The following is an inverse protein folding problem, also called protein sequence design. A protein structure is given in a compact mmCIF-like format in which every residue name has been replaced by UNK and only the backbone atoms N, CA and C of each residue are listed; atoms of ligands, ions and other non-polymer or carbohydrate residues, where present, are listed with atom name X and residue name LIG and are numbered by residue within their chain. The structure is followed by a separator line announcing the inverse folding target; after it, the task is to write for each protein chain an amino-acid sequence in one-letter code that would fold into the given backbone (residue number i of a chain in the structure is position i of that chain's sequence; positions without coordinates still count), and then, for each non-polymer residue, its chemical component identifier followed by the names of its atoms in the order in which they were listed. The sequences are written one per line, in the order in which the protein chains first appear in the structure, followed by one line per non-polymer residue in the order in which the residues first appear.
data_IF_709407111656
#
_entry.id   IF_709407111656
#
_cell.length_a   1.000
_cell.length_b   1.000
_cell.length_c   1.000
_cell.angle_alpha   90.00
_cell.angle_beta   90.00
_cell.angle_gamma   90.00
#
_symmetry.space_group_name_H-M   'P 1'
#
loop_
_entity.id
_entity.type
_entity.pdbx_description
1 polymer ?
#
# COMPACT_ATOMS: atom_id res chain seq x y z
N UNK A 1 12.88 11.59 -16.94
CA UNK A 1 12.49 12.42 -16.23
C UNK A 1 11.00 11.06 -15.79
N UNK A 2 10.16 11.91 -15.42
CA UNK A 2 8.76 11.69 -14.99
C UNK A 2 7.75 11.72 -16.01
N UNK A 3 7.82 10.66 -16.88
CA UNK A 3 7.26 10.41 -18.35
C UNK A 3 5.22 11.14 -17.82
N UNK A 4 5.24 10.40 -16.53
CA UNK A 4 3.51 10.94 -16.44
C UNK A 4 3.10 12.12 -15.86
N UNK A 5 3.85 12.84 -16.36
CA UNK A 5 3.14 14.17 -16.35
C UNK A 5 2.42 14.73 -17.47
N UNK A 6 2.77 14.25 -18.57
CA UNK A 6 1.89 14.32 -20.02
C UNK A 6 0.61 13.30 -19.96
N UNK A 7 0.83 12.50 -18.88
CA UNK A 7 -0.94 11.50 -18.72
C UNK A 7 -1.72 12.33 -17.71
N UNK A 8 -0.74 13.02 -16.39
CA UNK A 8 -1.56 13.49 -15.26
C UNK A 8 -1.81 14.54 -15.08
N UNK A 9 -2.74 15.88 -14.71
CA UNK A 9 -3.02 17.03 -14.62
C UNK A 9 -2.42 17.28 -12.87
N UNK A 10 -1.47 18.28 -13.06
CA UNK A 10 -0.51 18.40 -12.57
C UNK A 10 -1.65 19.08 -10.91
N UNK A 11 -2.80 19.79 -10.90
CA UNK A 11 -3.89 19.94 -10.03
C UNK A 11 -4.41 18.92 -9.30
N UNK A 12 -5.29 18.14 -10.18
CA UNK A 12 -6.02 17.12 -9.74
C UNK A 12 -5.61 15.60 -9.53
N UNK A 13 -4.58 15.79 -10.05
CA UNK A 13 -3.33 13.84 -10.44
C UNK A 13 -4.76 12.97 -11.18
N UNK A 14 -5.46 13.68 -12.11
CA UNK A 14 -6.15 12.53 -13.25
C UNK A 14 -5.76 12.13 -14.52
N UNK A 15 -6.36 11.66 -15.06
CA UNK A 15 -5.93 11.86 -16.59
C UNK A 15 -7.49 12.15 -17.40
N UNK A 16 -7.40 13.09 -17.57
CA UNK A 16 -8.33 13.92 -18.35
C UNK A 16 -9.15 12.94 -18.95
N UNK A 17 -10.71 12.78 -19.06
CA UNK A 17 -11.64 12.49 -20.04
C UNK A 17 -10.93 12.68 -21.68
N UNK A 18 -10.49 13.74 -21.99
CA UNK A 18 -10.49 14.09 -23.36
C UNK A 18 -9.12 13.53 -23.61
N UNK A 19 -8.35 12.80 -22.76
CA UNK A 19 -6.64 12.86 -22.71
C UNK A 19 -5.89 14.04 -23.99
N UNK A 20 -6.21 15.24 -23.03
CA UNK A 20 -5.62 16.35 -23.76
C UNK A 20 -5.39 17.36 -22.38
N UNK A 21 -3.92 17.93 -22.20
CA UNK A 21 -3.83 18.53 -21.18
C UNK A 21 -2.95 20.11 -22.14
N UNK A 22 -3.15 20.80 -21.07
CA UNK A 22 -2.79 21.77 -21.68
C UNK A 22 -1.52 22.70 -20.45
N UNK A 23 -0.46 22.45 -21.62
CA UNK A 23 1.03 22.63 -20.42
C UNK A 23 1.47 24.32 -20.68
N UNK A 24 1.60 24.32 -19.11
CA UNK A 24 1.82 26.19 -18.86
C UNK A 24 2.85 26.75 -19.44
N UNK A 25 2.46 28.06 -20.01
CA UNK A 25 3.50 28.62 -20.86
C UNK A 25 4.48 28.91 -20.39
N UNK A 26 4.60 29.16 -18.96
CA UNK A 26 5.75 30.07 -18.44
C UNK A 26 6.97 28.61 -18.09
N UNK A 27 6.83 28.03 -17.70
CA UNK A 27 7.73 27.29 -16.94
C UNK A 27 7.73 25.86 -18.34
N UNK A 28 6.31 25.61 -19.19
CA UNK A 28 6.49 24.21 -20.13
C UNK A 28 6.70 22.97 -19.35
N UNK A 29 6.64 23.04 -17.85
CA UNK A 29 6.37 21.46 -17.39
C UNK A 29 5.31 20.72 -16.91
N UNK A 30 4.87 22.30 -16.07
CA UNK A 30 3.25 21.67 -15.90
C UNK A 30 2.12 21.64 -16.27
N UNK A 31 1.10 20.93 -16.18
CA UNK A 31 0.53 20.19 -17.02
C UNK A 31 -1.04 20.10 -16.48
N UNK A 32 -1.98 20.68 -17.01
CA UNK A 32 -3.68 20.96 -16.61
C UNK A 32 -4.99 20.78 -17.25
N UNK A 33 -5.77 20.00 -16.58
CA UNK A 33 -6.81 19.76 -17.76
C UNK A 33 -8.07 20.89 -18.14
N UNK A 34 -8.61 20.73 -19.06
CA UNK A 34 -9.22 21.95 -19.33
C UNK A 34 -10.71 22.61 -18.77
N UNK A 35 -11.51 21.09 -18.07
CA UNK A 35 -12.67 21.27 -17.13
C UNK A 35 -12.40 20.13 -16.21
N UNK A 36 -13.13 20.66 -15.37
CA UNK A 36 -13.09 19.46 -14.01
C UNK A 36 -13.94 18.45 -14.28
N UNK A 37 -13.33 16.88 -14.60
CA UNK A 37 -14.42 15.90 -14.55
C UNK A 37 -14.81 15.25 -14.13
N UNK A 38 -14.85 16.07 -12.61
CA UNK A 38 -15.89 15.25 -11.11
C UNK A 38 -17.00 16.47 -10.91
N UNK A 39 -18.35 15.87 -10.98
CA UNK A 39 -19.11 16.60 -10.18
C UNK A 39 -19.57 16.98 -9.00
N UNK A 40 -18.33 15.80 -8.15
CA UNK A 40 -19.23 16.00 -6.87
C UNK A 40 -18.23 16.98 -6.00
N UNK A 41 -17.42 17.75 -6.69
CA UNK A 41 -17.10 19.19 -5.95
C UNK A 41 -18.11 19.87 -6.07
N UNK A 42 -18.88 20.14 -4.53
CA UNK A 42 -20.06 20.58 -4.43
C UNK A 42 -19.31 22.51 -4.23
N UNK A 43 -17.91 22.87 -4.48
CA UNK A 43 -17.54 23.85 -4.52
C UNK A 43 -17.85 24.87 -6.10
N UNK A 44 -17.81 24.13 -6.91
CA UNK A 44 -17.90 24.41 -8.57
C UNK A 44 -19.09 24.52 -9.14
N UNK A 45 -20.10 25.47 -8.82
CA UNK A 45 -21.73 25.69 -9.52
C UNK A 45 -21.62 26.09 -10.84
N UNK A 46 -20.44 26.31 -11.26
CA UNK A 46 -20.55 26.74 -12.54
C UNK A 46 -19.74 26.36 -13.77
N UNK A 47 -20.62 25.51 -14.65
CA UNK A 47 -20.81 24.49 -15.35
C UNK A 47 -19.44 25.20 -16.92
N UNK A 48 -19.27 26.12 -17.03
CA UNK A 48 -18.66 27.24 -17.86
C UNK A 48 -17.84 27.44 -17.54
N UNK A 49 -16.63 27.13 -16.78
CA UNK A 49 -15.58 27.81 -16.31
C UNK A 49 -14.03 26.74 -17.38
N UNK A 50 -13.42 27.41 -18.12
CA UNK A 50 -12.23 27.33 -18.96
C UNK A 50 -10.97 26.87 -17.96
N UNK A 51 -10.08 26.07 -18.24
CA UNK A 51 -8.45 26.22 -17.03
C UNK A 51 -8.73 26.24 -15.89
N UNK A 52 -9.96 25.47 -15.43
CA UNK A 52 -10.31 25.54 -13.67
C UNK A 52 -9.02 25.00 -12.54
N UNK A 53 -8.48 23.54 -13.66
CA UNK A 53 -7.14 22.91 -12.52
C UNK A 53 -6.25 24.22 -12.42
N UNK A 54 -5.61 24.43 -13.57
CA UNK A 54 -4.52 25.71 -13.58
C UNK A 54 -4.94 26.92 -12.82
N UNK A 55 -5.84 27.60 -13.05
CA UNK A 55 -5.93 28.30 -11.73
C UNK A 55 -6.29 28.08 -10.31
N UNK A 56 -6.95 26.84 -10.12
CA UNK A 56 -6.78 26.61 -8.79
C UNK A 56 -5.36 26.14 -8.43
N UNK A 57 -4.25 25.43 -9.03
CA UNK A 57 -3.45 25.44 -8.80
C UNK A 57 -2.38 26.64 -8.76
N UNK A 58 -2.84 28.04 -9.47
CA UNK A 58 -1.93 28.87 -9.66
C UNK A 58 -1.33 29.50 -8.16
N UNK A 59 -2.23 29.22 -6.77
CA UNK A 59 -2.03 29.70 -5.21
C UNK A 59 -0.95 28.54 -5.17
N UNK A 60 -0.38 27.52 -5.76
CA UNK A 60 0.91 26.33 -5.11
C UNK A 60 1.85 26.62 -6.29
N UNK A 61 1.50 26.87 -7.55
CA UNK A 61 2.41 26.32 -8.85
C UNK A 61 3.31 27.81 -9.35
N UNK A 62 2.53 29.06 -8.30
CA UNK A 62 3.20 30.75 -8.79
C UNK A 62 4.42 30.62 -8.14
N UNK A 63 5.26 30.41 -7.32
CA UNK A 63 6.65 30.73 -6.86
C UNK A 63 6.97 29.75 -7.22
N UNK A 64 7.14 28.62 -7.50
CA UNK A 64 7.62 27.35 -8.04
C UNK A 64 7.76 27.19 -9.98
N UNK A 65 6.78 28.07 -10.31
CA UNK A 65 6.79 28.40 -12.54
C UNK A 65 7.95 28.67 -12.24
N UNK A 66 8.52 29.67 -11.62
CA UNK A 66 10.02 30.85 -11.82
C UNK A 66 11.45 29.90 -11.98
N UNK A 67 11.18 28.75 -10.88
CA UNK A 67 12.40 28.16 -10.38
C UNK A 67 12.30 26.95 -11.45
N UNK A 68 11.36 26.18 -11.92
CA UNK A 68 10.82 25.11 -13.00
C UNK A 68 11.21 25.82 -14.35
N UNK A 69 10.74 27.13 -14.70
CA UNK A 69 11.26 27.64 -15.98
C UNK A 69 12.31 27.65 -16.19
N UNK A 70 13.29 28.33 -14.79
CA UNK A 70 14.91 28.20 -15.16
C UNK A 70 15.72 26.62 -14.74
N UNK A 71 15.05 25.50 -15.17
CA UNK A 71 15.78 24.53 -14.92
C UNK A 71 15.36 23.30 -15.86
N UNK A 72 13.92 23.37 -16.17
CA UNK A 72 13.41 22.40 -17.44
C UNK A 72 13.64 22.38 -18.59
N UNK A 73 14.25 21.65 -19.37
CA UNK A 73 14.17 20.14 -19.18
C UNK A 73 14.89 19.60 -17.83
N UNK A 74 16.02 20.11 -17.48
CA UNK A 74 16.82 19.48 -16.55
C UNK A 74 16.48 19.91 -15.30
N UNK A 75 15.39 19.03 -15.02
CA UNK A 75 14.93 18.46 -13.48
C UNK A 75 15.68 18.20 -12.61
N UNK A 76 15.80 19.18 -10.92
CA UNK A 76 16.43 18.20 -9.84
C UNK A 76 15.67 17.18 -9.51
N UNK A 77 16.14 16.31 -8.62
CA UNK A 77 15.62 15.10 -7.94
C UNK A 77 14.17 15.45 -7.43
N UNK A 78 13.22 14.48 -7.82
CA UNK A 78 11.37 14.50 -7.06
C UNK A 78 11.22 15.17 -5.88
N UNK A 79 12.67 14.84 -4.97
CA UNK A 79 12.32 14.89 -3.59
C UNK A 79 12.72 16.57 -3.05
N UNK A 80 13.67 17.09 -4.33
CA UNK A 80 13.78 18.49 -3.97
C UNK A 80 12.27 18.97 -4.61
N UNK A 81 12.30 18.73 -6.00
CA UNK A 81 10.96 19.55 -6.28
C UNK A 81 9.68 19.18 -4.84
N UNK A 82 9.25 18.51 -4.26
CA UNK A 82 8.57 17.95 -3.60
C UNK A 82 8.84 18.95 -2.06
N UNK A 83 9.76 18.94 -1.31
CA UNK A 83 10.60 20.12 -0.32
C UNK A 83 10.44 20.87 -0.80
N UNK A 84 10.66 21.95 -2.09
CA UNK A 84 10.89 22.99 -2.09
C UNK A 84 9.28 23.47 -2.49
N UNK A 85 8.37 22.42 -2.62
CA UNK A 85 7.22 23.19 -2.28
C UNK A 85 6.06 23.01 -1.15
N UNK A 86 7.19 22.16 -0.17
CA UNK A 86 6.55 22.53 1.00
C UNK A 86 6.88 23.68 1.90
N UNK A 87 8.40 24.23 1.68
CA UNK A 87 8.91 25.10 1.84
C UNK A 87 8.57 26.53 1.89
N UNK A 88 7.44 26.55 0.31
CA UNK A 88 6.68 27.48 0.18
C UNK A 88 5.59 27.31 0.87
N UNK A 89 4.87 26.30 0.72
CA UNK A 89 3.84 26.14 2.04
C UNK A 89 3.66 26.61 3.58
N UNK A 90 5.35 26.12 3.92
CA UNK A 90 5.10 26.56 5.26
C UNK A 90 5.77 28.28 5.29
N UNK A 91 6.24 28.75 4.44
CA UNK A 91 7.06 30.27 4.76
C UNK A 91 5.19 31.04 4.61
N UNK A 92 4.09 30.46 3.34
CA UNK A 92 3.21 31.07 3.15
C UNK A 92 2.04 30.84 4.80
N UNK A 93 2.21 29.70 5.22
CA UNK A 93 1.83 29.25 6.65
C UNK A 93 2.14 30.58 7.79
N UNK A 94 3.52 31.00 7.48
CA UNK A 94 4.19 31.70 8.95
C UNK A 94 3.55 33.25 8.33
N UNK A 95 3.30 33.48 7.37
CA UNK A 95 3.42 35.06 6.87
C UNK A 95 1.82 35.50 6.71
N UNK A 96 1.11 34.51 6.51
CA UNK A 96 0.02 34.44 6.32
C UNK A 96 -1.74 33.68 7.31
N UNK A 97 -0.63 33.53 7.52
CA UNK A 97 -2.13 31.40 8.43
C UNK A 97 -2.22 30.80 7.59
N UNK A 98 -3.76 29.75 7.78
CA UNK A 98 -4.01 29.10 7.29
C UNK A 98 -5.00 29.33 6.02
N UNK A 99 -5.13 30.52 5.27
CA UNK A 99 -5.86 31.32 4.63
C UNK A 99 -6.77 30.30 3.02
N UNK A 100 -5.84 28.79 3.10
CA UNK A 100 -6.61 27.70 2.33
C UNK A 100 -7.09 26.74 3.15
N UNK A 101 -6.88 26.28 4.22
CA UNK A 101 -7.61 25.16 5.01
C UNK A 101 -6.81 24.36 4.48
N UNK A 102 -5.47 24.29 4.37
CA UNK A 102 -4.22 23.07 4.49
C UNK A 102 -4.63 21.99 5.58
N UNK A 103 -4.72 22.99 6.72
CA UNK A 103 -4.73 22.23 8.37
C UNK A 103 -6.07 21.97 8.90
N UNK A 104 -5.88 21.10 9.34
CA UNK A 104 -6.79 20.87 10.37
C UNK A 104 -6.93 20.46 11.74
N UNK A 105 -6.95 19.28 11.75
CA UNK A 105 -7.03 18.71 13.13
C UNK A 105 -5.51 18.63 14.22
N UNK A 106 -4.32 18.41 12.75
CA UNK A 106 -3.04 18.75 13.27
C UNK A 106 -1.97 20.31 12.20
N UNK A 107 -1.64 20.67 12.92
CA UNK A 107 -0.72 21.66 12.19
C UNK A 107 0.44 21.40 11.66
N UNK A 108 1.42 21.55 11.06
CA UNK A 108 2.81 21.73 10.64
C UNK A 108 3.48 22.14 11.64
N UNK A 109 3.07 22.95 12.78
CA UNK A 109 3.97 23.17 14.06
C UNK A 109 3.91 21.59 15.01
N UNK A 110 2.94 21.28 14.64
CA UNK A 110 2.64 19.41 15.70
C UNK A 110 3.39 18.42 15.30
N UNK A 111 4.02 18.52 13.87
CA UNK A 111 4.15 17.50 13.15
C UNK A 111 5.82 17.06 13.64
N UNK A 112 5.71 15.72 14.32
CA UNK A 112 6.92 14.98 14.65
C UNK A 112 8.30 15.18 13.43
N UNK A 113 9.61 15.84 14.02
CA UNK A 113 10.33 15.84 12.84
C UNK A 113 11.32 14.50 13.16
N UNK A 114 11.46 13.91 14.33
CA UNK A 114 12.57 13.28 15.01
C UNK A 114 14.66 13.79 14.95
N UNK A 115 14.23 14.94 15.23
CA UNK A 115 15.68 15.59 14.28
C UNK A 115 16.95 15.00 15.37
N UNK A 116 16.70 14.97 16.57
CA UNK A 116 17.91 14.14 17.24
C UNK A 116 18.45 12.96 16.39
N UNK A 117 17.09 12.09 16.42
CA UNK A 117 17.40 10.66 15.95
C UNK A 117 18.01 10.74 14.90
N UNK A 118 17.04 11.80 13.57
CA UNK A 118 17.67 11.74 12.42
C UNK A 118 18.97 12.20 12.35
N UNK A 119 19.86 13.28 13.12
CA UNK A 119 21.22 13.96 13.88
C UNK A 119 22.69 12.63 14.27
N UNK A 120 21.42 11.60 14.56
CA UNK A 120 22.34 10.40 15.10
C UNK A 120 22.58 9.47 14.56
N UNK A 121 21.44 9.67 13.36
CA UNK A 121 21.46 8.21 12.18
C UNK A 121 22.67 8.92 10.64
N UNK A 122 24.15 8.48 11.07
CA UNK A 122 24.48 9.54 9.74
C UNK A 122 24.26 8.99 8.76
N UNK A 123 23.42 8.05 8.13
CA UNK A 123 23.34 7.92 6.71
C UNK A 123 21.80 8.93 6.36
N UNK A 124 21.41 9.08 7.21
CA UNK A 124 20.08 9.65 6.92
C UNK A 124 20.54 11.29 7.24
N UNK A 125 21.58 11.71 7.92
CA UNK A 125 22.67 13.05 8.11
C UNK A 125 23.22 13.37 6.58
N UNK A 126 23.67 12.19 6.01
CA UNK A 126 24.63 12.64 4.75
C UNK A 126 23.22 12.97 3.59
N UNK A 127 22.60 12.29 4.03
CA UNK A 127 21.24 12.39 2.50
C UNK A 127 20.87 13.46 2.80
N UNK A 128 20.40 14.21 4.34
CA UNK A 128 20.21 15.42 4.55
C UNK A 128 21.32 16.71 3.69
N UNK A 129 22.52 16.37 4.15
CA UNK A 129 23.35 17.39 3.09
C UNK A 129 23.37 17.43 1.91
N UNK A 130 23.29 16.17 1.43
CA UNK A 130 22.99 16.04 -0.21
C UNK A 130 21.81 16.63 -1.07
N UNK A 131 20.98 16.85 -0.14
CA UNK A 131 19.69 17.44 -0.30
C UNK A 131 19.74 19.03 0.18
N UNK A 132 20.30 18.90 1.02
CA UNK A 132 20.41 20.88 1.25
C UNK A 132 21.39 21.26 0.60
N UNK A 133 22.63 20.65 -0.21
CA UNK A 133 23.26 21.39 -0.99
C UNK A 133 22.19 21.44 -2.60
N UNK A 134 21.74 20.66 -2.99
CA UNK A 134 20.61 20.63 -4.13
C UNK A 134 19.36 21.58 -3.58
N UNK A 135 18.97 21.45 -3.24
CA UNK A 135 18.40 22.85 -2.70
C UNK A 135 18.58 24.02 -2.93
N UNK A 136 19.87 24.65 -2.21
CA UNK A 136 20.43 25.57 -2.26
C UNK A 136 20.48 26.19 -3.57
N UNK A 137 21.11 25.00 -4.65
CA UNK A 137 21.19 25.30 -5.81
C UNK A 137 19.45 25.49 -6.67
N UNK A 138 18.90 24.89 -6.59
CA UNK A 138 17.67 25.23 -6.91
C UNK A 138 16.68 26.33 -6.48
N UNK A 139 16.75 26.87 -5.36
CA UNK A 139 16.36 27.64 -4.75
C UNK A 139 16.67 28.88 -5.15
N UNK A 140 18.52 29.16 -4.89
CA UNK A 140 19.61 30.04 -4.82
C UNK A 140 18.99 31.38 -3.63
N UNK A 141 18.72 32.66 -3.93
CA UNK A 141 18.26 33.32 -3.13
C UNK A 141 16.76 33.39 -2.53
N UNK A 142 15.90 32.34 -2.76
CA UNK A 142 14.64 31.84 -2.19
C UNK A 142 15.22 30.84 -0.81
N UNK A 143 16.23 30.60 -0.64
CA UNK A 143 16.73 29.31 0.15
C UNK A 143 17.02 29.97 1.19
N UNK A 144 16.56 29.17 2.14
CA UNK A 144 16.21 29.55 3.80
C UNK A 144 17.29 29.43 4.27
N UNK A 145 17.49 29.53 5.96
CA UNK A 145 18.13 29.13 6.45
C UNK A 145 18.50 27.87 6.87
N UNK A 146 19.70 27.29 7.33
CA UNK A 146 20.03 25.96 7.13
C UNK A 146 19.14 24.83 8.62
N UNK A 147 19.18 25.78 9.40
CA UNK A 147 18.73 24.84 10.79
C UNK A 147 16.88 24.83 10.28
N UNK A 148 16.21 25.91 9.71
CA UNK A 148 14.50 25.74 9.60
C UNK A 148 14.83 24.82 8.47
N UNK A 149 15.77 24.89 7.65
CA UNK A 149 15.61 24.08 6.19
C UNK A 149 15.33 22.34 6.81
N UNK A 150 16.47 22.00 8.23
CA UNK A 150 16.54 20.75 8.59
C UNK A 150 15.66 20.32 9.30
N UNK A 151 14.33 21.39 9.59
CA UNK A 151 13.28 21.01 10.90
C UNK A 151 12.37 20.67 9.24
N UNK A 152 12.43 21.39 8.24
CA UNK A 152 11.45 21.00 7.47
C UNK A 152 11.76 19.72 6.71
N UNK A 153 13.16 19.53 6.35
CA UNK A 153 13.84 18.12 6.23
C UNK A 153 12.92 16.83 7.41
N UNK A 154 13.66 17.13 7.94
CA UNK A 154 13.18 15.56 9.24
C UNK A 154 12.03 15.81 9.29
N UNK A 155 10.31 16.97 9.55
CA UNK A 155 9.22 16.86 9.78
C UNK A 155 8.61 16.06 8.73
N UNK A 156 9.63 16.38 7.48
CA UNK A 156 8.89 15.53 5.58
C UNK A 156 9.22 14.42 5.82
N UNK A 157 11.21 14.21 5.78
CA UNK A 157 10.89 11.97 6.05
C UNK A 157 9.79 11.73 7.06
N UNK A 158 9.74 12.20 8.02
CA UNK A 158 9.19 11.28 9.16
C UNK A 158 7.43 11.07 8.67
N UNK A 159 6.71 12.39 8.30
CA UNK A 159 5.88 12.52 7.84
C UNK A 159 5.34 12.00 6.67
N UNK A 160 6.18 11.69 5.70
CA UNK A 160 5.25 11.56 4.17
C UNK A 160 5.13 9.82 4.07
N UNK A 161 3.97 9.56 3.80
CA UNK A 161 3.41 8.26 3.22
C UNK A 161 3.21 8.07 1.55
N UNK A 162 3.30 7.24 1.06
CA UNK A 162 3.17 7.43 -0.27
C UNK A 162 1.77 6.46 -0.85
N UNK A 163 0.86 7.31 -1.23
CA UNK A 163 -0.71 6.33 -1.45
C UNK A 163 -0.97 6.21 -3.14
N UNK A 164 -1.47 4.73 -3.71
CA UNK A 164 -1.73 4.36 -4.80
C UNK A 164 -3.20 4.82 -4.69
N UNK A 165 -3.66 5.90 -5.40
CA UNK A 165 -5.12 6.37 -5.62
C UNK A 165 -5.11 6.35 -7.12
N UNK A 166 -6.38 6.45 -7.67
CA UNK A 166 -6.98 6.51 -9.15
C UNK A 166 -7.91 7.44 -8.50
N UNK A 167 -8.16 7.95 -7.47
CA UNK A 167 -9.24 9.47 -6.92
C UNK A 167 -8.86 10.61 -7.48
N UNK A 168 -7.47 10.78 -7.69
CA UNK A 168 -6.92 11.81 -8.18
C UNK A 168 -6.36 12.25 -6.13
N UNK A 169 -6.44 13.65 -5.93
CA UNK A 169 -5.83 14.28 -4.51
C UNK A 169 -6.28 13.69 -3.49
N UNK A 170 -7.50 12.99 -3.90
CA UNK A 170 -8.62 12.16 -2.69
C UNK A 170 -7.93 10.68 -1.68
N UNK A 171 -7.68 10.69 -0.59
CA UNK A 171 -7.58 9.79 0.15
C UNK A 171 -8.31 9.42 1.36
N UNK A 172 -9.21 8.36 1.18
CA UNK A 172 -9.81 8.34 1.99
C UNK A 172 -9.68 7.03 3.46
N UNK A 173 -9.91 6.94 4.71
CA UNK A 173 -9.52 5.96 5.59
C UNK A 173 -11.13 5.20 5.61
N UNK A 174 -10.43 4.01 5.53
CA UNK A 174 -11.82 2.83 5.63
C UNK A 174 -11.50 1.95 6.61
N UNK A 175 -12.59 1.87 7.80
CA UNK A 175 -12.27 0.99 8.56
C UNK A 175 -12.29 -0.11 8.31
N UNK A 176 -11.28 -1.62 8.34
CA UNK A 176 -11.45 -2.75 7.71
C UNK A 176 -11.78 -3.95 8.99
N UNK A 177 -11.98 -3.54 10.07
CA UNK A 177 -12.77 -3.81 11.21
C UNK A 177 -13.90 -3.73 11.74
N UNK A 178 -15.37 -3.93 12.02
CA UNK A 178 -16.44 -3.70 12.23
C UNK A 178 -16.31 -3.39 14.07
N UNK A 179 -15.38 -2.74 13.85
CA UNK A 179 -15.64 -2.00 15.65
C UNK A 179 -14.51 -1.00 15.69
N UNK A 180 -14.13 -0.46 14.40
CA UNK A 180 -13.36 0.43 14.46
C UNK A 180 -13.68 1.78 14.01
N UNK A 181 -13.65 3.20 14.73
CA UNK A 181 -14.81 4.51 14.33
C UNK A 181 -13.46 5.42 14.01
N UNK A 182 -13.38 5.01 11.96
CA UNK A 182 -12.00 5.75 11.67
C UNK A 182 -12.25 7.35 11.59
N UNK A 183 -13.32 8.23 12.47
CA UNK A 183 -13.64 9.17 13.06
C UNK A 183 -12.29 9.67 14.08
N UNK A 184 -12.31 8.84 15.35
CA UNK A 184 -11.85 8.50 16.21
C UNK A 184 -10.57 9.11 16.36
N UNK A 185 -9.23 9.87 15.97
CA UNK A 185 -8.15 9.47 16.05
C UNK A 185 -7.49 8.72 17.50
N UNK A 186 -8.03 9.06 18.49
CA UNK A 186 -7.10 8.02 19.55
C UNK A 186 -7.93 6.69 19.39
N UNK A 187 -8.46 6.18 18.81
CA UNK A 187 -8.42 4.38 18.87
C UNK A 187 -8.55 4.16 17.17
N UNK A 188 -8.27 4.89 16.60
CA UNK A 188 -7.85 4.21 15.07
C UNK A 188 -6.67 4.48 14.57
N UNK A 189 -6.14 3.85 14.22
CA UNK A 189 -5.07 3.48 13.61
C UNK A 189 -4.74 3.05 11.82
N UNK A 190 -3.69 3.11 11.44
CA UNK A 190 -3.44 2.94 10.05
C UNK A 190 -2.23 2.35 10.35
N UNK A 191 -1.57 0.71 9.04
CA UNK A 191 -0.32 0.85 9.33
C UNK A 191 0.08 1.24 8.54
N UNK A 192 1.77 1.74 8.88
CA UNK A 192 2.91 2.55 7.93
C UNK A 192 3.45 1.30 7.01
N UNK A 193 3.39 -0.15 7.56
CA UNK A 193 4.37 -1.08 6.92
C UNK A 193 3.17 -2.12 6.49
N UNK A 194 4.04 -3.09 5.70
CA UNK A 194 3.20 -4.34 5.54
C UNK A 194 3.04 -5.06 6.99
N UNK A 195 1.75 -5.50 7.30
CA UNK A 195 1.46 -6.10 8.19
C UNK A 195 1.81 -7.85 8.49
N UNK A 196 1.52 -8.44 6.80
CA UNK A 196 1.75 -9.56 6.57
C UNK A 196 3.18 -10.39 6.76
N UNK A 197 3.60 -9.94 8.04
CA UNK A 197 4.75 -10.30 8.35
C UNK A 197 5.29 -10.54 10.17
N UNK A 198 6.60 -11.27 10.09
CA UNK A 198 6.67 -11.65 11.80
C UNK A 198 6.67 -10.30 12.44
N UNK A 199 6.26 -10.36 13.47
CA UNK A 199 6.92 -9.03 14.66
C UNK A 199 8.26 -8.58 14.85
N UNK A 200 9.30 -9.65 14.20
CA UNK A 200 11.14 -8.47 14.65
C UNK A 200 10.82 -7.64 13.39
N UNK A 201 10.38 -8.57 11.57
CA UNK A 201 10.60 -7.54 10.96
C UNK A 201 9.65 -6.37 10.86
N UNK A 202 8.57 -6.22 11.22
CA UNK A 202 7.81 -5.34 11.68
C UNK A 202 7.99 -4.06 12.51
N UNK A 203 8.87 -4.63 13.52
CA UNK A 203 9.38 -3.56 14.87
C UNK A 203 10.81 -3.03 13.68
N UNK A 204 11.51 -3.92 13.45
CA UNK A 204 12.48 -3.69 12.84
C UNK A 204 12.45 -2.26 11.82
N UNK A 205 11.68 -2.45 10.86
CA UNK A 205 10.91 -1.72 10.04
C UNK A 205 10.19 -0.05 10.40
N UNK A 206 9.66 -0.67 11.37
CA UNK A 206 9.17 0.79 12.44
C UNK A 206 9.87 1.59 12.88
N UNK A 207 11.31 0.56 13.48
CA UNK A 207 11.91 1.36 14.07
C UNK A 207 12.76 2.40 12.81
N UNK A 208 13.43 1.39 12.08
CA UNK A 208 14.00 2.15 10.92
C UNK A 208 13.97 3.15 10.62
N UNK A 209 12.51 3.51 10.26
CA UNK A 209 12.43 4.63 9.98
C UNK A 209 11.55 5.76 10.52
N UNK A 210 10.71 5.28 11.30
CA UNK A 210 9.56 6.52 12.13
C UNK A 210 10.67 6.14 14.45
N UNK A 211 11.38 5.24 14.32
CA UNK A 211 12.65 5.28 15.44
C UNK A 211 11.23 4.80 16.56
N UNK A 212 10.84 4.44 16.75
CA UNK A 212 9.70 3.54 17.71
C UNK A 212 9.79 2.31 17.89
N UNK A 213 9.89 1.72 19.07
CA UNK A 213 9.31 0.52 19.07
C UNK A 213 7.99 -0.14 19.39
N UNK A 214 7.09 -0.45 18.39
CA UNK A 214 5.78 -0.86 18.20
C UNK A 214 4.98 -1.66 19.18
N UNK A 215 4.52 -1.49 20.18
CA UNK A 215 3.70 -2.04 21.54
C UNK A 215 2.35 -2.60 21.09
N UNK A 216 1.89 -2.36 19.97
CA UNK A 216 0.27 -2.74 19.79
C UNK A 216 -0.23 -4.24 20.14
N UNK A 217 -0.97 -4.76 20.19
CA UNK A 217 -1.76 -6.09 20.44
C UNK A 217 -1.02 -6.86 20.33
N UNK A 218 -0.91 -7.13 18.98
CA UNK A 218 -0.65 -8.21 18.24
C UNK A 218 1.36 -7.88 18.30
N UNK A 219 1.93 -7.24 18.72
CA UNK A 219 2.96 -6.82 18.90
C UNK A 219 3.70 -7.53 20.09
N UNK A 220 2.45 -7.34 20.76
CA UNK A 220 2.64 -7.72 22.64
C UNK A 220 2.25 -9.32 22.76
N UNK A 221 1.24 -10.08 21.94
CA UNK A 221 0.61 -11.13 21.65
C UNK A 221 1.55 -12.61 21.21
N UNK A 222 2.11 -13.45 22.11
CA UNK A 222 2.89 -14.52 22.14
C UNK A 222 2.72 -15.33 20.73
N UNK A 223 1.23 -15.12 20.42
CA UNK A 223 0.61 -16.44 19.64
C UNK A 223 1.41 -15.97 18.27
N UNK A 224 1.43 -14.47 17.72
CA UNK A 224 2.08 -14.07 16.48
C UNK A 224 3.40 -15.14 16.39
N UNK A 225 4.20 -15.51 17.68
CA UNK A 225 5.25 -16.00 16.87
C UNK A 225 4.75 -17.16 16.61
N UNK A 226 3.57 -17.90 16.30
CA UNK A 226 3.15 -19.01 15.24
C UNK A 226 3.73 -18.93 13.43
N UNK A 227 3.78 -17.07 13.92
CA UNK A 227 4.39 -17.39 12.18
C UNK A 227 5.60 -16.97 11.99
N UNK A 228 6.83 -17.35 12.91
CA UNK A 228 7.48 -17.81 12.87
C UNK A 228 7.92 -19.11 12.89
N UNK A 229 7.08 -19.92 13.25
CA UNK A 229 7.55 -21.13 13.93
C UNK A 229 8.54 -21.80 12.63
N UNK A 230 8.88 -23.02 13.16
CA UNK A 230 10.45 -23.90 12.76
C UNK A 230 9.27 -25.57 12.73
N UNK A 231 10.11 -26.42 11.83
CA UNK A 231 9.45 -27.58 11.48
C UNK A 231 9.88 -28.91 12.78
N UNK A 232 9.11 -29.22 13.37
CA UNK A 232 9.91 -30.37 14.21
C UNK A 232 10.75 -30.79 13.46
N UNK A 233 12.20 -31.39 14.30
CA UNK A 233 13.37 -32.10 13.50
C UNK A 233 12.87 -33.55 13.69
N UNK A 234 11.60 -34.30 13.69
CA UNK A 234 11.19 -35.22 13.59
C UNK A 234 10.33 -35.64 12.10
N UNK A 235 10.83 -35.52 11.03
CA UNK A 235 9.86 -35.25 10.00
C UNK A 235 8.40 -36.16 9.75
N UNK A 236 8.47 -37.13 10.72
CA UNK A 236 6.70 -37.31 10.83
C UNK A 236 5.92 -36.86 11.62
N UNK A 237 6.47 -35.87 12.08
CA UNK A 237 5.45 -35.08 12.96
C UNK A 237 5.66 -33.48 12.73
N UNK A 238 4.12 -32.86 12.44
CA UNK A 238 3.69 -31.86 11.84
C UNK A 238 3.59 -30.66 12.91
N UNK A 239 4.60 -30.63 14.03
CA UNK A 239 3.80 -30.12 14.68
C UNK A 239 4.90 -28.71 15.03
N UNK A 240 4.26 -27.35 14.91
CA UNK A 240 4.84 -26.41 15.00
C UNK A 240 6.04 -25.47 16.42
N UNK A 241 7.08 -26.03 15.69
CA UNK A 241 7.93 -25.31 16.76
C UNK A 241 8.22 -23.87 17.21
N UNK A 242 7.79 -23.06 17.87
CA UNK A 242 7.98 -21.72 18.51
C UNK A 242 9.04 -20.96 18.61
N UNK A 243 9.60 -20.22 17.73
CA UNK A 243 11.37 -19.25 17.80
C UNK A 243 10.65 -17.97 17.46
N UNK A 244 11.54 -16.81 17.53
CA UNK A 244 11.80 -15.44 16.81
C UNK A 244 12.88 -15.55 16.33
N UNK A 245 13.03 -14.70 15.08
CA UNK A 245 14.15 -14.47 14.07
C UNK A 245 15.39 -13.56 15.21
N UNK A 246 15.14 -12.83 16.41
CA UNK A 246 15.94 -12.48 17.40
C UNK A 246 15.76 -13.18 18.82
N UNK A 247 14.98 -14.08 18.70
CA UNK A 247 15.53 -14.65 19.78
C UNK A 247 16.74 -15.52 19.97
N UNK A 248 17.18 -15.47 21.37
CA UNK A 248 18.27 -16.42 21.68
C UNK A 248 18.15 -17.95 21.24
N UNK A 249 19.10 -18.53 20.20
CA UNK A 249 18.49 -20.14 20.00
C UNK A 249 18.77 -20.83 21.04
N UNK A 250 17.94 -21.76 21.47
CA UNK A 250 17.99 -22.64 22.44
C UNK A 250 17.36 -23.84 21.59
N UNK A 251 17.49 -25.09 22.63
CA UNK A 251 17.00 -26.61 22.21
C UNK A 251 15.28 -26.24 21.94
N UNK A 252 14.82 -27.01 21.51
CA UNK A 252 13.19 -26.62 21.56
C UNK A 252 12.74 -28.25 21.69
N UNK A 253 11.92 -28.57 22.89
CA UNK A 253 11.59 -30.24 22.88
C UNK A 253 10.01 -29.61 22.18
N UNK A 254 9.48 -30.89 21.34
CA UNK A 254 8.57 -31.14 20.74
C UNK A 254 7.31 -31.20 21.73
N UNK A 255 6.64 -30.28 21.70
CA UNK A 255 5.28 -30.94 22.51
C UNK A 255 4.37 -32.20 22.49
N UNK A 256 4.51 -32.50 21.01
CA UNK A 256 3.45 -33.80 20.49
C UNK A 256 4.72 -34.73 20.70
N UNK A 257 5.80 -34.85 19.86
CA UNK A 257 6.59 -35.78 19.49
C UNK A 257 7.99 -35.98 21.28
N UNK A 258 8.03 -35.04 21.91
CA UNK A 258 9.20 -35.35 22.63
C UNK A 258 10.86 -35.41 21.79
N UNK A 259 10.56 -35.29 20.39
CA UNK A 259 11.95 -34.83 19.93
C UNK A 259 12.41 -33.77 20.14
N UNK A 260 14.06 -33.51 20.35
CA UNK A 260 14.32 -31.91 20.52
C UNK A 260 14.78 -31.81 19.69
N UNK A 261 14.56 -30.48 18.73
CA UNK A 261 15.59 -29.56 18.02
C UNK A 261 16.48 -29.25 18.88
N UNK A 262 18.02 -29.42 18.41
CA UNK A 262 18.83 -28.88 18.97
C UNK A 262 19.06 -27.08 18.87
N UNK A 263 20.07 -26.67 19.38
CA UNK A 263 20.26 -25.08 18.94
C UNK A 263 20.76 -25.33 17.91
N UNK A 264 21.49 -25.52 17.06
CA UNK A 264 22.27 -25.69 16.01
C UNK A 264 20.95 -25.43 14.83
N UNK A 265 19.96 -26.49 15.27
CA UNK A 265 18.76 -26.68 13.82
C UNK A 265 18.62 -25.40 14.03
N UNK A 266 17.89 -24.71 15.57
CA UNK A 266 16.78 -23.42 15.24
C UNK A 266 17.82 -22.17 15.34
N UNK A 267 19.32 -21.97 15.32
CA UNK A 267 19.89 -21.20 14.71
C UNK A 267 20.02 -21.16 13.22
N UNK A 268 20.04 -22.54 12.55
CA UNK A 268 19.68 -22.59 11.30
C UNK A 268 18.23 -22.35 10.77
N UNK A 269 17.23 -22.58 10.83
CA UNK A 269 16.39 -21.55 11.04
C UNK A 269 15.85 -20.74 10.88
N UNK A 270 16.48 -20.00 12.01
CA UNK A 270 16.49 -18.60 12.20
C UNK A 270 17.43 -17.20 11.01
N UNK A 271 18.38 -18.10 10.94
CA UNK A 271 19.21 -17.56 9.58
C UNK A 271 18.34 -17.74 8.86
N UNK A 272 17.76 -18.78 8.38
CA UNK A 272 16.75 -19.29 7.03
C UNK A 272 16.03 -17.93 6.81
N UNK A 273 15.08 -17.57 7.93
CA UNK A 273 14.25 -16.35 7.95
C UNK A 273 15.00 -14.89 7.78
N UNK A 274 16.47 -14.53 8.19
CA UNK A 274 17.04 -13.98 7.96
C UNK A 274 17.59 -13.31 6.65
N UNK A 275 17.88 -14.34 5.70
CA UNK A 275 18.04 -14.74 4.30
C UNK A 275 17.54 -14.53 3.57
N UNK A 276 15.77 -15.02 3.89
CA UNK A 276 14.70 -14.50 2.70
C UNK A 276 14.20 -12.83 2.53
N UNK A 277 13.44 -12.70 1.01
CA UNK A 277 13.69 -11.79 0.73
C UNK A 277 12.73 -10.98 1.57
N UNK A 278 12.72 -10.20 2.05
CA UNK A 278 11.62 -8.82 2.49
C UNK A 278 10.62 -8.46 1.81
N UNK A 279 10.73 -8.33 0.39
CA UNK A 279 9.90 -7.93 -0.66
C UNK A 279 10.19 -8.90 -2.14
N UNK A 280 9.06 -9.13 -2.93
CA UNK A 280 8.82 -9.64 -3.92
C UNK A 280 8.49 -8.59 -5.14
N UNK A 281 9.16 -8.41 -6.03
CA UNK A 281 8.87 -8.00 -7.60
C UNK A 281 8.03 -8.96 -8.35
N UNK A 282 6.91 -8.48 -8.94
CA UNK A 282 6.46 -9.35 -10.51
C UNK A 282 7.32 -9.23 -11.14
N UNK A 283 8.59 -9.08 -11.61
CA UNK A 283 9.41 -9.25 -11.77
C UNK A 283 10.67 -10.03 -11.91
N UNK A 284 10.30 -10.55 -10.18
CA UNK A 284 11.27 -11.92 -9.97
C UNK A 284 11.38 -13.02 -10.58
N UNK A 285 12.65 -13.44 -10.72
CA UNK A 285 12.70 -15.26 -11.42
C UNK A 285 11.55 -16.23 -10.27
N UNK A 286 10.71 -16.61 -10.87
CA UNK A 286 9.50 -17.59 -10.29
C UNK A 286 10.99 -18.93 -10.02
N UNK A 287 11.58 -19.57 -10.87
CA UNK A 287 12.54 -20.62 -10.51
C UNK A 287 13.38 -20.46 -9.17
N UNK A 288 14.34 -19.13 -9.23
CA UNK A 288 14.94 -18.67 -8.01
C UNK A 288 14.18 -18.79 -6.76
N UNK A 289 12.55 -18.00 -6.68
CA UNK A 289 11.63 -18.05 -5.52
C UNK A 289 11.25 -19.43 -5.40
N UNK A 290 11.52 -20.04 -6.16
CA UNK A 290 10.80 -21.91 -5.86
C UNK A 290 12.09 -22.61 -5.28
N UNK A 291 13.38 -22.34 -5.84
CA UNK A 291 14.50 -22.92 -5.05
C UNK A 291 14.56 -22.55 -3.44
N UNK A 292 14.44 -20.88 -3.08
CA UNK A 292 14.37 -20.72 -1.90
C UNK A 292 12.97 -20.98 -0.92
N UNK A 293 11.97 -21.45 -1.45
CA UNK A 293 10.49 -22.07 -1.33
C UNK A 293 11.20 -23.49 -0.59
N UNK A 294 12.16 -23.94 -1.05
CA UNK A 294 12.38 -25.54 -1.51
C UNK A 294 13.20 -25.85 -0.24
N UNK A 295 13.82 -24.93 -0.07
CA UNK A 295 14.93 -24.71 0.90
C UNK A 295 14.62 -24.38 2.12
N UNK A 296 13.83 -23.48 2.57
CA UNK A 296 12.98 -23.09 3.62
C UNK A 296 11.95 -24.17 3.97
N UNK A 297 11.19 -24.67 2.96
CA UNK A 297 10.39 -25.73 3.27
C UNK A 297 10.61 -26.99 4.31
N UNK A 298 12.53 -27.16 4.35
CA UNK A 298 13.33 -28.46 4.69
C UNK A 298 13.37 -28.04 6.73
N UNK A 299 12.99 -26.64 6.55
CA UNK A 299 13.28 -26.22 7.98
C UNK A 299 12.41 -25.22 8.50
N UNK A 300 11.28 -24.74 7.98
CA UNK A 300 10.06 -23.65 8.61
C UNK A 300 8.97 -24.32 8.11
N UNK A 301 8.01 -24.30 9.14
CA UNK A 301 6.88 -25.03 9.01
C UNK A 301 6.03 -24.00 8.22
N UNK A 302 4.80 -24.79 7.63
CA UNK A 302 3.79 -24.48 6.64
C UNK A 302 3.31 -22.96 7.39
N UNK A 303 2.72 -22.96 9.04
CA UNK A 303 2.26 -21.97 9.42
C UNK A 303 3.44 -20.44 9.57
N UNK A 304 4.70 -20.87 8.62
CA UNK A 304 5.31 -19.49 8.86
C UNK A 304 5.35 -18.41 7.96
N UNK A 305 5.37 -17.55 8.16
CA UNK A 305 4.87 -16.42 7.26
C UNK A 305 5.67 -15.96 5.98
N UNK A 306 6.69 -16.85 6.15
CA UNK A 306 8.12 -16.18 4.84
C UNK A 306 8.02 -17.62 3.95
N UNK A 307 7.70 -19.03 4.70
CA UNK A 307 6.75 -19.80 3.91
C UNK A 307 5.70 -19.17 2.93
N UNK A 308 4.88 -18.72 3.57
CA UNK A 308 3.45 -18.00 3.08
C UNK A 308 3.54 -17.29 1.75
N UNK A 309 4.34 -16.19 1.99
CA UNK A 309 4.62 -15.34 1.35
C UNK A 309 5.54 -15.54 -0.20
N UNK A 310 6.44 -16.51 0.13
CA UNK A 310 7.05 -17.26 -1.34
C UNK A 310 5.89 -18.11 -2.12
N UNK A 311 5.36 -18.55 -1.54
CA UNK A 311 4.01 -19.28 -2.42
C UNK A 311 3.20 -18.00 -2.54
N UNK A 312 2.90 -17.55 -1.88
CA UNK A 312 1.76 -16.03 -3.12
C UNK A 312 2.69 -15.50 -3.67
N UNK A 313 3.91 -15.44 -3.70
CA UNK A 313 4.77 -14.58 -4.78
C UNK A 313 4.58 -15.40 -5.88
N UNK A 314 5.38 -16.50 -5.93
CA UNK A 314 5.24 -17.42 -6.99
C UNK A 314 4.15 -17.99 -7.46
N UNK A 315 2.67 -18.17 -6.68
CA UNK A 315 1.12 -18.15 -7.19
C UNK A 315 1.19 -17.00 -8.38
N UNK A 316 1.21 -15.56 -7.65
CA UNK A 316 0.90 -14.46 -8.41
C UNK A 316 1.88 -14.12 -9.76
N UNK A 317 3.22 -14.42 -9.62
CA UNK A 317 4.51 -14.66 -10.93
C UNK A 317 3.55 -15.75 -11.97
N UNK A 318 3.60 -16.87 -11.89
CA UNK A 318 3.22 -17.97 -12.61
C UNK A 318 1.83 -18.25 -12.52
N UNK A 319 1.04 -17.91 -11.71
CA UNK A 319 -0.82 -18.66 -11.40
C UNK A 319 -1.14 -20.00 -11.05
N UNK A 320 0.50 -20.64 -11.04
CA UNK A 320 0.13 -22.17 -10.00
C UNK A 320 1.43 -22.17 -9.13
N UNK A 321 0.96 -23.74 -8.42
CA UNK A 321 2.37 -23.68 -7.68
C UNK A 321 1.90 -25.27 -7.31
N UNK A 322 2.99 -26.39 -7.93
CA UNK A 322 2.77 -27.54 -7.90
C UNK A 322 1.72 -28.49 -7.78
N UNK A 323 1.46 -29.53 -7.81
CA UNK A 323 0.10 -30.65 -8.44
C UNK A 323 -0.81 -29.71 -6.66
N UNK A 324 -0.68 -29.63 -5.70
CA UNK A 324 -1.52 -29.48 -4.63
C UNK A 324 -1.61 -28.16 -4.84
N UNK A 325 -1.72 -27.28 -5.57
CA UNK A 325 -2.11 -25.85 -5.20
C UNK A 325 -3.29 -25.79 -4.87
N UNK A 326 -4.74 -26.41 -4.25
CA UNK A 326 -5.65 -25.73 -3.72
C UNK A 326 -5.21 -25.82 -2.20
N UNK A 327 -4.59 -26.70 -1.87
CA UNK A 327 -4.00 -27.22 -0.50
C UNK A 327 -3.42 -26.05 -0.22
N UNK A 328 -2.64 -25.39 -0.66
CA UNK A 328 -1.05 -24.21 -0.28
C UNK A 328 -2.36 -22.93 -0.63
N UNK A 329 -3.29 -22.68 -1.65
CA UNK A 329 -3.62 -21.76 -1.37
C UNK A 329 -4.34 -21.19 -0.06
N UNK A 330 -5.30 -22.47 0.20
CA UNK A 330 -6.32 -22.66 1.78
C UNK A 330 -5.31 -22.63 3.09
N UNK A 331 -4.19 -22.80 2.85
CA UNK A 331 -2.95 -22.86 3.68
C UNK A 331 -2.34 -21.08 3.86
N UNK A 332 -2.28 -20.50 2.75
CA UNK A 332 -1.66 -19.06 2.37
C UNK A 332 -2.71 -18.13 3.44
N UNK A 333 -4.45 -18.61 2.81
CA UNK A 333 -5.82 -18.40 3.31
C UNK A 333 -5.55 -18.03 4.82
N UNK A 334 -5.63 -19.16 5.67
CA UNK A 334 -5.95 -19.35 6.70
C UNK A 334 -4.35 -18.67 7.51
N UNK A 335 -2.85 -18.38 6.67
CA UNK A 335 -1.97 -17.73 7.27
C UNK A 335 -2.07 -16.61 7.64
N UNK A 336 -3.00 -16.05 6.24
CA UNK A 336 -3.21 -14.70 6.60
C UNK A 336 -4.09 -13.97 7.48
N UNK A 337 -5.42 -15.03 7.25
CA UNK A 337 -6.18 -14.39 8.47
C UNK A 337 -5.97 -14.52 9.96
N UNK A 338 -4.04 -14.80 10.31
CA UNK A 338 -3.46 -14.42 11.38
C UNK A 338 -2.98 -13.25 11.30
N UNK A 339 -2.59 -12.77 10.22
CA UNK A 339 -1.47 -11.57 10.22
C UNK A 339 -2.49 -10.31 10.04
N UNK A 340 -3.28 -10.28 9.09
CA UNK A 340 -3.91 -9.43 8.79
C UNK A 340 -5.40 -8.91 9.19
N UNK A 341 -6.22 -7.78 9.37
CA UNK A 341 -7.53 -7.32 9.50
C UNK A 341 -8.36 -8.43 8.15
N UNK A 342 -9.73 -8.60 8.98
CA UNK A 342 -10.89 -9.10 8.09
C UNK A 342 -10.92 -8.85 6.67
N UNK A 343 -10.89 -7.26 7.01
CA UNK A 343 -11.31 -7.04 5.39
C UNK A 343 -10.07 -6.44 4.63
N UNK A 344 -8.69 -6.58 5.15
CA UNK A 344 -7.62 -6.50 4.45
C UNK A 344 -7.51 -7.18 2.78
N UNK A 345 -7.05 -6.41 1.80
CA UNK A 345 -7.19 -6.68 0.37
C UNK A 345 -6.64 -7.99 -0.27
N UNK A 346 -5.33 -8.44 0.83
CA UNK A 346 -4.43 -9.62 0.47
C UNK A 346 -5.20 -10.82 0.95
N UNK A 347 -6.28 -10.90 1.87
CA UNK A 347 -7.04 -11.95 1.91
C UNK A 347 -8.12 -12.05 0.73
N UNK A 348 -8.68 -10.79 0.12
CA UNK A 348 -9.31 -10.82 -1.17
C UNK A 348 -9.03 -11.14 -2.14
N UNK A 349 -8.10 -11.43 -2.13
CA UNK A 349 -7.05 -11.60 -3.69
C UNK A 349 -6.78 -13.18 -3.30
N UNK A 350 -6.40 -13.52 -2.39
CA UNK A 350 -6.41 -15.07 -1.88
C UNK A 350 -7.40 -15.64 -2.63
N UNK A 351 -8.84 -15.12 -1.61
CA UNK A 351 -9.91 -15.79 -2.26
C UNK A 351 -10.55 -15.58 -3.18
N UNK A 352 -10.13 -14.71 -4.27
CA UNK A 352 -9.81 -14.71 -5.99
C UNK A 352 -9.21 -15.69 -6.68
N UNK A 353 -8.13 -16.07 -6.12
CA UNK A 353 -6.98 -17.44 -6.36
C UNK A 353 -8.05 -18.60 -6.25
N UNK A 354 -8.52 -19.35 -5.06
CA UNK A 354 -9.42 -19.84 -4.85
C UNK A 354 -10.36 -20.29 -5.83
N UNK A 355 -11.28 -18.72 -5.89
CA UNK A 355 -12.51 -19.06 -7.16
C UNK A 355 -11.67 -19.45 -8.38
N UNK A 356 -10.91 -18.80 -8.98
CA UNK A 356 -10.30 -19.43 -9.84
C UNK A 356 -9.77 -20.82 -10.00
N UNK A 357 -9.04 -21.55 -9.63
CA UNK A 357 -8.75 -23.02 -9.26
C UNK A 357 -10.34 -23.61 -9.47
N UNK A 358 -11.50 -23.09 -8.65
CA UNK A 358 -12.19 -23.84 -8.68
C UNK A 358 -13.47 -23.55 -10.04
N UNK A 359 -12.76 -22.42 -10.97
CA UNK A 359 -13.69 -22.71 -12.32
C UNK A 359 -13.29 -23.46 -12.83
N UNK A 360 -11.74 -23.47 -12.79
CA UNK A 360 -10.86 -24.18 -13.60
C UNK A 360 -10.79 -26.00 -13.57
N UNK A 361 -11.60 -26.27 -12.75
CA UNK A 361 -11.68 -27.72 -12.24
C UNK A 361 -13.20 -27.80 -12.58
N UNK A 362 -14.46 -27.03 -13.21
CA UNK A 362 -15.49 -27.03 -13.51
C UNK A 362 -16.43 -26.98 -11.88
N UNK A 363 -15.86 -26.76 -10.83
CA UNK A 363 -16.28 -27.08 -9.57
C UNK A 363 -17.20 -25.82 -9.24
N UNK A 364 -18.06 -24.84 -9.97
CA UNK A 364 -18.18 -23.03 -9.81
C UNK A 364 -19.12 -23.14 -8.73
N UNK A 365 -20.06 -23.85 -8.40
CA UNK A 365 -20.93 -23.80 -7.41
C UNK A 365 -20.14 -23.93 -5.77
N UNK A 366 -18.83 -24.11 -5.74
CA UNK A 366 -17.98 -24.48 -4.33
C UNK A 366 -17.13 -23.10 -4.70
N UNK A 367 -17.31 -22.00 -5.77
CA UNK A 367 -16.41 -21.04 -5.82
C UNK A 367 -17.58 -19.62 -5.35
N UNK A 368 -18.79 -20.07 -5.08
CA UNK A 368 -19.44 -19.28 -4.77
C UNK A 368 -18.97 -18.39 -3.51
N UNK A 369 -19.15 -18.99 -2.51
CA UNK A 369 -18.96 -18.44 -1.21
C UNK A 369 -17.75 -17.79 -1.10
N UNK A 370 -16.61 -17.91 -1.48
CA UNK A 370 -15.07 -17.52 -2.15
C UNK A 370 -15.51 -16.15 -2.63
N UNK A 371 -16.40 -15.98 -3.93
CA UNK A 371 -17.14 -15.11 -4.34
C UNK A 371 -17.22 -14.07 -3.86
N UNK A 372 -17.96 -14.34 -2.68
CA UNK A 372 -18.96 -13.07 -2.00
C UNK A 372 -18.25 -12.87 -0.61
N UNK A 373 -17.41 -14.03 -0.63
CA UNK A 373 -16.42 -12.87 0.46
C UNK A 373 -15.65 -12.27 0.37
N UNK A 374 -14.95 -12.09 -0.92
CA UNK A 374 -13.85 -11.41 -1.73
C UNK A 374 -14.95 -10.44 -2.07
N UNK A 375 -15.73 -10.41 -2.90
CA UNK A 375 -16.81 -9.24 -2.74
C UNK A 375 -16.79 -7.95 -1.82
N UNK A 376 -17.34 -8.95 -0.32
CA UNK A 376 -17.47 -8.13 0.34
C UNK A 376 -16.23 -7.57 1.51
N UNK A 377 -15.22 -7.50 0.97
CA UNK A 377 -13.90 -7.33 1.67
C UNK A 377 -13.42 -5.85 0.66
N UNK A 378 -13.61 -6.75 -0.24
CA UNK A 378 -13.23 -5.15 -1.97
C UNK A 378 -14.28 -4.69 -1.62
N UNK A 379 -15.56 -4.41 -1.29
CA UNK A 379 -16.42 -3.75 -0.91
C UNK A 379 -16.05 -2.39 0.50
N UNK A 380 -15.38 -3.26 1.67
CA UNK A 380 -15.27 -2.66 2.80
C UNK A 380 -13.59 -1.49 2.08
N UNK A 381 -13.09 -2.76 1.88
CA UNK A 381 -11.66 -1.69 1.56
C UNK A 381 -10.95 -0.78 0.41
N UNK A 382 -12.10 -0.48 -0.45
CA UNK A 382 -12.00 0.08 -1.79
C UNK A 382 -13.43 0.50 -2.06
N UNK A 383 -14.62 0.31 -1.33
CA UNK A 383 -15.67 1.24 -1.45
C UNK A 383 -16.49 0.46 -2.92
N UNK A 384 -17.60 0.90 -3.08
CA UNK A 384 -19.10 0.44 -3.98
C UNK A 384 -18.37 1.02 -5.51
N UNK A 385 -18.22 2.19 -5.63
CA UNK A 385 -17.09 2.83 -6.96
C UNK A 385 -16.22 2.35 -7.64
N UNK A 386 -15.36 0.93 -6.43
CA UNK A 386 -14.07 0.80 -7.53
C UNK A 386 -14.35 -0.08 -7.97
N UNK A 387 -13.61 -0.14 -8.85
CA UNK A 387 -13.83 -1.31 -10.27
C UNK A 387 -13.40 -2.60 -9.96
N UNK A 388 -12.86 -3.26 -8.37
CA UNK A 388 -12.21 -4.91 -8.10
C UNK A 388 -13.67 -4.92 -7.55
N UNK A 389 -13.94 -4.29 -6.36
CA UNK A 389 -15.37 -4.61 -6.12
C UNK A 389 -16.44 -4.67 -7.38
N UNK A 390 -16.91 -4.27 -8.20
CA UNK A 390 -17.85 -4.38 -9.09
C UNK A 390 -17.34 -5.36 -10.24
N UNK A 391 -16.24 -5.38 -10.54
CA UNK A 391 -16.18 -6.73 -11.03
C UNK A 391 -16.15 -8.63 -10.01
N UNK A 392 -16.08 -7.81 -9.04
CA UNK A 392 -15.68 -8.97 -8.01
C UNK A 392 -17.68 -9.09 -7.79
N UNK A 393 -18.20 -8.19 -7.79
CA UNK A 393 -19.81 -8.13 -7.57
C UNK A 393 -20.21 -8.90 -9.33
N UNK A 394 -19.97 -8.61 -10.16
CA UNK A 394 -20.20 -9.01 -11.27
C UNK A 394 -19.75 -10.82 -11.22
N UNK A 395 -18.80 -11.46 -10.56
CA UNK A 395 -18.34 -12.66 -10.99
C UNK A 395 -19.17 -13.24 -10.15
N UNK A 396 -19.40 -13.18 -8.41
CA UNK A 396 -20.11 -13.79 -7.87
C UNK A 396 -22.01 -13.61 -8.45
N UNK A 397 -22.07 -13.08 -8.92
CA UNK A 397 -23.82 -12.66 -9.61
C UNK A 397 -23.42 -13.57 -10.77
N UNK A 398 -22.59 -13.79 -11.69
CA UNK A 398 -22.82 -14.60 -12.49
C UNK A 398 -22.77 -16.33 -12.10
N UNK A 399 -21.98 -16.40 -11.15
CA UNK A 399 -21.40 -17.84 -10.74
C UNK A 399 -22.78 -18.10 -9.61
N UNK A 400 -23.80 -17.21 -8.86
CA UNK A 400 -24.49 -17.61 -7.63
C UNK A 400 -26.06 -17.62 -9.02
N UNK A 401 -26.43 -16.72 -10.31
CA UNK A 401 -27.09 -17.15 -10.80
C UNK A 401 -26.88 -17.95 -12.02
N UNK A 402 -26.30 -18.89 -12.06
CA UNK A 402 -25.46 -19.67 -12.84
C UNK A 402 -25.89 -19.17 -14.56
N UNK A 403 -25.28 -18.18 -14.42
CA UNK A 403 -25.56 -17.34 -15.68
C UNK A 403 -24.81 -18.17 -17.08
N UNK A 404 -24.69 -18.08 -18.14
CA UNK A 404 -24.44 -19.00 -19.08
C UNK A 404 -22.80 -17.76 -19.71
N UNK A 405 -21.90 -18.52 -18.81
CA UNK A 405 -20.81 -17.69 -19.29
C UNK A 405 -19.60 -18.69 -19.04
N UNK A 406 -18.41 -17.99 -19.77
CA UNK A 406 -17.28 -19.09 -20.59
C UNK A 406 -16.74 -18.77 -18.91
N UNK A 407 -15.41 -19.92 -19.30
CA UNK A 407 -14.58 -19.63 -17.65
C UNK A 407 -13.63 -18.18 -18.01
N UNK A 408 -13.05 -18.29 -19.32
CA UNK A 408 -12.52 -16.95 -20.13
C UNK A 408 -13.53 -15.65 -19.63
N UNK A 409 -14.52 -15.46 -19.50
CA UNK A 409 -15.57 -14.33 -19.31
C UNK A 409 -14.99 -14.38 -17.95
N UNK A 410 -15.30 -15.43 -17.32
CA UNK A 410 -15.24 -15.29 -15.48
C UNK A 410 -13.78 -14.92 -15.22
N UNK A 411 -12.74 -15.49 -15.69
CA UNK A 411 -11.20 -14.90 -15.34
C UNK A 411 -11.03 -13.57 -16.20
N UNK A 412 -11.76 -13.00 -16.93
CA UNK A 412 -11.35 -11.40 -17.23
C UNK A 412 -11.86 -10.54 -15.91
N UNK A 413 -12.50 -11.50 -15.07
CA UNK A 413 -13.41 -10.48 -13.91
C UNK A 413 -12.87 -10.10 -12.71
N UNK A 414 -11.65 -11.53 -12.55
CA UNK A 414 -10.77 -11.93 -11.48
C UNK A 414 -8.85 -10.56 -12.17
N UNK A 415 -8.86 -10.65 -13.06
CA UNK A 415 -7.92 -9.63 -13.89
C UNK A 415 -7.99 -8.10 -13.70
N UNK A 416 -7.93 -7.82 -12.84
CA UNK A 416 -7.84 -6.20 -12.90
C UNK A 416 -7.02 -5.03 -13.12
N UNK A 417 -7.31 -4.60 -14.43
CA UNK A 417 -6.62 -3.66 -15.50
C UNK A 417 -6.90 -2.25 -14.92
N UNK A 418 -7.51 -1.99 -14.00
CA UNK A 418 -7.67 -0.32 -13.79
C UNK A 418 -8.57 -0.21 -12.42
N UNK A 419 -7.70 0.70 -11.58
CA UNK A 419 -8.03 1.07 -10.28
C UNK A 419 -9.05 2.65 -10.57
N UNK A 420 -9.35 2.88 -11.62
CA UNK A 420 -10.28 4.14 -11.98
C UNK A 420 -11.39 3.95 -10.99
N UNK A 421 -12.38 5.04 -10.35
CA UNK A 421 -13.45 4.50 -9.72
C UNK A 421 -14.55 4.97 -11.08
N UNK A 422 -15.50 3.96 -10.95
CA UNK A 422 -16.65 4.30 -11.72
C UNK A 422 -18.20 4.79 -11.25
N UNK A 423 -18.19 5.99 -12.31
CA UNK A 423 -19.15 6.97 -11.17
C UNK A 423 -20.72 6.52 -11.89
N UNK A 424 -21.43 6.20 -10.69
CA UNK A 424 -22.70 5.20 -10.65
C UNK A 424 -23.48 6.16 -10.34
N UNK A 425 -23.81 7.52 -10.21
CA UNK A 425 -24.77 8.34 -9.85
C UNK A 425 -26.05 8.38 -10.63
N UNK A 426 -26.10 7.99 -11.88
CA UNK A 426 -27.21 7.53 -13.00
C UNK A 426 -27.63 6.27 -13.10
N UNK A 427 -26.65 5.16 -12.62
CA UNK A 427 -27.22 4.07 -12.44
C UNK A 427 -28.34 4.19 -11.11
N UNK A 428 -28.07 4.39 -10.17
CA UNK A 428 -28.14 4.62 -8.55
C UNK A 428 -29.77 5.56 -8.66
N UNK A 429 -29.24 6.74 -9.59
CA UNK A 429 -30.85 7.25 -9.58
C UNK A 429 -31.82 6.53 -10.67
N UNK A 430 -31.54 5.56 -11.46
CA UNK A 430 -32.65 4.65 -12.19
C UNK A 430 -33.19 3.58 -11.37
N UNK A 431 -31.95 3.08 -10.40
CA UNK A 431 -32.63 1.94 -8.95
C UNK A 431 -33.67 2.74 -8.21
N UNK A 432 -33.21 3.49 -7.52
CA UNK A 432 -34.24 4.39 -7.15
C UNK A 432 -35.57 4.89 -7.28
N UNK A 433 -35.34 5.44 -8.37
CA UNK A 433 -36.98 5.61 -9.17
C UNK A 433 -37.72 4.38 -9.73
N UNK A 434 -37.17 3.44 -9.68
CA UNK A 434 -38.15 2.00 -9.94
C UNK A 434 -38.23 1.33 -8.79
N UNK A 435 -37.94 1.45 -7.69
CA UNK A 435 -38.14 0.93 -6.30
C UNK A 435 -39.33 2.15 -6.04
N UNK A 436 -39.26 3.02 -5.90
CA UNK A 436 -40.31 4.17 -5.74
C UNK A 436 -41.50 4.41 -6.22
N UNK A 437 -41.49 3.73 -7.59
CA UNK A 437 -42.71 3.82 -8.26
C UNK A 437 -42.98 2.04 -7.98
#
# INVERSE_FOLDING_TARGET
MNNKVDEFCSNCLRIPKTKKLLKCASCEFARYCDKVTDLNDRRITNFSLTKVCQRIAWKHHKNECRRLKAVFPNLPLTEVLFMSRIIDRVLFLEANGDKYGWERDRKWSDLLGHEEDIKADQAKYEHFEKIFNKMSTFRKDEMIDRDKFYIIFCKTSINSHSIHTSAGTEACLRPLTPQTNASNPRTSFISYIDIGRSRYQRRKELKSKWYFDCACERCCDPADNILTSIRCSNASCDEPLITAEDAEAMAITCPKCGQVADEEYVCAAQQMMLRLPAKFSPESNPDSLQELLDEASNVLHQKNIYITRLQAAIMHITGTLKDNLPFIQRQVYENYKMCFPYADRHIGYQLLQIVRTYIEKGQRKEAISYAFEAMNIFEICFGLQHPYYLQTLALWTFLDTNAPKTDEELFALINFHSNRPVDLSNILSDVTQKLIG
#
